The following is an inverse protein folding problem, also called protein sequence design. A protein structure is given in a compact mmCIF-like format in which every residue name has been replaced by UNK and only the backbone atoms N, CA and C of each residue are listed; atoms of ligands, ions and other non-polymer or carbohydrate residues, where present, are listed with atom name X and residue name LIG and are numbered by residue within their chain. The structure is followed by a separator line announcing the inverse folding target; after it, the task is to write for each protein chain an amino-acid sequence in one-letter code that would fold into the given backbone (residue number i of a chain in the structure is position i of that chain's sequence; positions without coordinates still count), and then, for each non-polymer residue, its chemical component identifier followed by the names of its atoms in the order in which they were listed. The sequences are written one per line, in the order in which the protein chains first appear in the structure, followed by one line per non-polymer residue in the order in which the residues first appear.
data_IF_046657162930
#
_entry.id   IF_046657162930
#
_cell.length_a   1.000
_cell.length_b   1.000
_cell.length_c   1.000
_cell.angle_alpha   90.00
_cell.angle_beta   90.00
_cell.angle_gamma   90.00
#
_symmetry.space_group_name_H-M   'P 1'
#
loop_
_entity.id
_entity.type
_entity.pdbx_description
1 polymer ?
#
# COMPACT_ATOMS: atom_id res chain seq x y z
N UNK A 1 -22.03 -4.39 -13.43
CA UNK A 1 -20.52 -4.63 -12.62
C UNK A 1 -18.90 -5.13 -13.42
N UNK A 2 -17.99 -4.32 -13.59
CA UNK A 2 -16.97 -4.86 -14.54
C UNK A 2 -15.71 -4.44 -14.74
N UNK A 3 -16.17 -2.84 -15.54
CA UNK A 3 -15.05 -2.41 -16.39
C UNK A 3 -13.56 -1.86 -15.65
N UNK A 4 -13.23 -1.65 -14.13
CA UNK A 4 -12.72 -0.43 -14.04
C UNK A 4 -11.54 -1.46 -13.33
N UNK A 5 -11.34 -2.86 -12.63
CA UNK A 5 -10.41 -3.54 -12.41
C UNK A 5 -9.24 -3.89 -13.46
N UNK A 6 -9.26 -4.00 -14.66
CA UNK A 6 -8.03 -4.21 -15.18
C UNK A 6 -7.33 -2.99 -16.05
N UNK A 7 -7.52 -1.93 -15.29
CA UNK A 7 -6.80 -0.76 -15.44
C UNK A 7 -5.73 -0.43 -15.08
N UNK A 8 -5.52 -0.72 -13.69
CA UNK A 8 -3.98 -0.48 -13.21
C UNK A 8 -3.12 -1.05 -13.65
N UNK A 9 -3.04 -2.43 -13.82
CA UNK A 9 -1.81 -3.19 -13.96
C UNK A 9 -1.71 -3.89 -15.41
N UNK A 10 -0.56 -3.48 -16.24
CA UNK A 10 -0.24 -4.08 -17.05
C UNK A 10 -0.15 -5.75 -17.80
N UNK A 11 0.77 -6.52 -16.38
CA UNK A 11 0.94 -7.60 -16.38
C UNK A 11 0.64 -8.24 -15.13
N UNK A 12 0.23 -9.08 -14.11
CA UNK A 12 0.43 -9.58 -13.14
C UNK A 12 -0.78 -9.10 -12.31
N UNK A 13 -2.01 -9.40 -13.21
CA UNK A 13 -3.62 -9.07 -12.02
C UNK A 13 -3.80 -10.04 -11.11
N UNK A 14 -3.30 -11.44 -10.83
CA UNK A 14 -3.73 -11.79 -9.82
C UNK A 14 -2.30 -11.80 -8.93
N UNK A 15 -1.07 -11.81 -9.31
CA UNK A 15 -0.28 -11.14 -8.11
C UNK A 15 -0.53 -9.75 -7.59
N UNK A 16 -0.93 -8.75 -8.50
CA UNK A 16 -1.49 -7.51 -7.82
C UNK A 16 -2.88 -7.51 -7.05
N UNK A 17 -3.33 -8.77 -7.46
CA UNK A 17 -4.34 -8.99 -6.30
C UNK A 17 -4.65 -9.85 -5.14
N UNK A 18 -3.43 -10.65 -5.02
CA UNK A 18 -2.50 -11.41 -3.98
C UNK A 18 -1.91 -10.32 -2.71
N UNK A 19 -1.23 -9.27 -3.34
CA UNK A 19 -0.95 -8.00 -2.20
C UNK A 19 -1.96 -6.80 -1.92
N UNK A 20 -3.02 -7.04 -2.89
CA UNK A 20 -4.16 -6.17 -2.28
C UNK A 20 -4.91 -6.99 -1.21
N UNK A 21 -4.96 -8.26 -1.29
CA UNK A 21 -5.44 -9.23 -0.34
C UNK A 21 -4.58 -9.61 1.07
N UNK A 22 -3.02 -9.38 0.68
CA UNK A 22 -2.63 -9.33 1.92
C UNK A 22 -2.48 -7.87 2.51
N UNK A 23 -3.00 -7.18 2.11
CA UNK A 23 -2.76 -5.87 2.43
C UNK A 23 -4.35 -5.37 3.10
N UNK A 24 -5.01 -6.06 2.84
CA UNK A 24 -6.85 -5.77 3.72
C UNK A 24 -6.80 -7.20 4.58
N UNK A 25 -6.23 -8.37 4.35
CA UNK A 25 -6.10 -9.39 5.44
C UNK A 25 -5.07 -9.66 6.00
N UNK A 26 -4.26 -8.86 6.82
CA UNK A 26 -3.22 -8.53 7.55
C UNK A 26 -3.05 -9.79 8.36
N UNK A 27 -1.98 -10.78 8.48
CA UNK A 27 -1.68 -11.25 9.49
C UNK A 27 -1.47 -10.64 10.84
N UNK A 28 -1.13 -11.65 12.25
CA UNK A 28 -0.75 -11.18 13.26
C UNK A 28 0.81 -10.79 13.37
N UNK A 29 1.50 -11.30 12.20
CA UNK A 29 2.75 -11.14 12.39
C UNK A 29 2.98 -10.07 11.13
N UNK A 30 2.15 -9.34 10.78
CA UNK A 30 2.38 -8.28 9.76
C UNK A 30 3.70 -7.45 9.85
N UNK A 31 4.86 -7.33 9.35
CA UNK A 31 5.62 -6.00 9.68
C UNK A 31 5.48 -5.31 8.72
N UNK A 32 6.25 -4.05 8.99
CA UNK A 32 6.52 -2.66 7.97
C UNK A 32 7.40 -3.76 7.03
N UNK A 33 8.61 -3.92 6.95
CA UNK A 33 9.19 -4.23 5.72
C UNK A 33 8.39 -5.12 5.03
N UNK A 34 7.49 -6.03 5.42
CA UNK A 34 6.26 -6.84 4.48
C UNK A 34 5.43 -6.12 3.74
N UNK A 35 4.49 -4.83 4.41
CA UNK A 35 3.92 -4.07 4.08
C UNK A 35 4.50 -2.93 3.19
N UNK A 36 5.82 -2.40 3.20
CA UNK A 36 6.63 -2.19 2.27
C UNK A 36 6.84 -2.60 0.81
N UNK A 37 7.12 -4.12 0.94
CA UNK A 37 7.27 -4.86 -0.11
C UNK A 37 5.89 -5.20 -0.91
N UNK A 38 5.22 -5.48 -0.02
CA UNK A 38 4.05 -5.51 -0.81
C UNK A 38 3.41 -4.01 -1.92
N UNK A 39 3.90 -3.16 -1.25
CA UNK A 39 3.75 -1.60 -1.95
C UNK A 39 4.26 -1.45 -3.01
N UNK A 40 6.15 -1.71 -2.92
CA UNK A 40 7.07 -1.62 -3.91
C UNK A 40 6.44 -2.81 -5.16
N UNK A 41 5.88 -3.66 -4.82
CA UNK A 41 5.68 -4.16 -5.75
C UNK A 41 4.41 -4.19 -6.26
N UNK A 42 3.45 -3.84 -5.53
CA UNK A 42 2.17 -3.04 -6.52
C UNK A 42 2.33 -1.94 -7.72
N UNK A 43 3.43 -1.47 -7.15
CA UNK A 43 4.10 -0.56 -7.96
C UNK A 43 4.62 -0.60 -9.32
N UNK A 44 5.63 -1.92 -9.07
CA UNK A 44 6.18 -2.51 -9.90
C UNK A 44 5.14 -2.73 -11.11
N UNK A 45 4.14 -3.47 -10.49
CA UNK A 45 2.70 -3.77 -11.60
C UNK A 45 2.16 -2.98 -12.21
N UNK A 46 1.96 -2.22 -11.87
CA UNK A 46 1.14 -0.79 -11.80
C UNK A 46 1.65 -0.74 -13.34
N UNK A 47 0.85 -0.14 -14.25
CA UNK A 47 0.83 0.50 -15.35
C UNK A 47 2.20 1.60 -15.20
N UNK A 48 2.70 2.03 -16.32
CA UNK A 48 3.55 3.56 -16.40
C UNK A 48 2.90 4.46 -15.33
N UNK A 49 1.51 4.98 -16.46
CA UNK A 49 0.54 6.00 -16.24
C UNK A 49 -0.01 6.31 -14.81
N UNK A 50 0.08 4.78 -13.47
CA UNK A 50 -0.46 4.86 -12.28
C UNK A 50 0.84 4.71 -11.48
N UNK A 51 2.23 4.50 -11.77
CA UNK A 51 3.58 4.56 -10.83
C UNK A 51 3.66 6.02 -10.09
N UNK A 52 3.23 7.18 -10.85
CA UNK A 52 3.30 8.27 -9.92
C UNK A 52 2.09 8.47 -8.96
N UNK A 53 1.43 7.77 -8.94
CA UNK A 53 0.35 7.68 -7.93
C UNK A 53 1.01 7.14 -6.66
N UNK A 54 2.22 6.46 -6.53
CA UNK A 54 2.87 6.31 -5.60
C UNK A 54 3.78 6.76 -5.40
N UNK A 55 3.82 7.58 -4.12
CA UNK A 55 4.79 8.15 -3.62
C UNK A 55 5.03 7.75 -2.02
N UNK A 56 6.81 7.97 -2.05
CA UNK A 56 7.24 7.48 -1.07
C UNK A 56 8.08 8.82 -0.69
N UNK A 57 8.38 9.00 0.73
CA UNK A 57 9.00 9.82 1.47
C UNK A 57 9.54 9.55 2.45
N UNK A 58 10.53 9.05 2.60
CA UNK A 58 11.52 7.90 3.40
C UNK A 58 11.47 8.80 4.85
N UNK A 59 11.82 10.46 4.53
CA UNK A 59 11.68 11.66 6.02
C UNK A 59 11.10 12.24 6.56
N UNK A 60 9.26 11.54 6.19
CA UNK A 60 8.09 11.72 6.84
C UNK A 60 8.21 10.49 7.70
N UNK A 61 7.61 11.22 9.58
CA UNK A 61 7.38 9.97 10.40
C UNK A 61 6.00 9.44 10.26
N UNK A 62 5.20 10.54 9.14
CA UNK A 62 3.60 10.15 8.77
C UNK A 62 3.19 10.47 7.62
N UNK A 63 2.58 9.54 6.94
CA UNK A 63 2.51 9.03 5.75
C UNK A 63 3.57 9.08 4.66
N UNK A 64 4.45 8.17 4.62
CA UNK A 64 5.87 8.17 4.53
C UNK A 64 5.91 7.45 3.15
N UNK A 65 4.33 6.35 3.14
CA UNK A 65 4.40 5.78 2.02
C UNK A 65 2.93 6.31 1.84
N UNK A 66 2.57 6.26 0.45
CA UNK A 66 0.97 7.07 0.14
C UNK A 66 0.74 6.73 -1.40
N UNK A 67 -0.59 6.26 -1.94
CA UNK A 67 -1.17 6.01 -3.06
C UNK A 67 -2.59 6.96 -2.92
N UNK A 68 -2.42 7.93 -4.00
CA UNK A 68 -3.66 8.71 -4.42
C UNK A 68 -4.35 8.79 -5.40
N UNK A 69 -5.58 8.94 -5.28
CA UNK A 69 -6.01 8.53 -6.69
C UNK A 69 -6.02 9.93 -7.63
N UNK A 70 -6.68 10.20 -8.56
CA UNK A 70 -6.12 11.08 -9.77
C UNK A 70 -7.06 13.10 -9.28
N UNK A 71 -7.44 12.66 -8.11
CA UNK A 71 -8.12 13.65 -7.71
C UNK A 71 -6.90 14.11 -6.22
N UNK A 72 -6.04 13.41 -6.58
CA UNK A 72 -5.24 13.58 -4.57
C UNK A 72 -5.41 13.06 -3.81
N UNK A 73 -6.97 12.32 -3.75
CA UNK A 73 -7.29 12.00 -2.06
C UNK A 73 -6.39 10.83 -2.18
N UNK A 74 -6.15 10.58 -0.58
CA UNK A 74 -5.44 9.08 -0.31
C UNK A 74 -6.15 8.09 -0.25
N UNK A 75 -5.94 7.21 -0.75
CA UNK A 75 -6.42 5.56 -1.30
C UNK A 75 -5.68 4.96 -0.34
N UNK A 76 -4.29 4.73 -0.33
CA UNK A 76 -3.56 4.33 0.84
C UNK A 76 -2.68 4.98 1.61
N UNK A 77 -2.28 4.86 2.87
CA UNK A 77 -0.85 6.04 3.43
C UNK A 77 -0.74 4.57 4.72
N UNK A 78 0.48 4.80 5.01
CA UNK A 78 1.57 4.07 5.76
C UNK A 78 1.98 5.22 6.95
N UNK A 79 1.39 5.69 7.85
CA UNK A 79 2.33 6.44 9.36
C UNK A 79 2.83 5.53 9.60
N UNK A 80 4.12 5.64 10.98
CA UNK A 80 5.02 4.94 11.96
C UNK A 80 5.36 5.97 12.49
N UNK A 81 4.87 5.42 14.08
CA UNK A 81 5.27 5.70 15.07
C UNK A 81 6.66 5.06 16.07
N UNK A 82 7.36 5.39 16.87
CA UNK A 82 8.02 4.90 17.52
C UNK A 82 8.28 3.07 18.11
N UNK A 83 7.04 2.78 18.44
CA UNK A 83 6.50 1.62 18.61
C UNK A 83 5.56 0.84 17.74
N UNK A 84 4.92 1.39 16.78
CA UNK A 84 4.20 1.25 15.89
C UNK A 84 3.81 1.59 14.88
N UNK A 85 3.29 1.06 13.63
CA UNK A 85 2.95 1.24 12.66
C UNK A 85 1.59 0.78 12.40
N UNK A 86 0.93 1.79 11.54
CA UNK A 86 -0.06 1.31 10.79
C UNK A 86 -0.65 1.97 9.38
N UNK A 87 -1.52 1.83 8.68
CA UNK A 87 -1.87 2.20 7.06
C UNK A 87 -3.47 2.00 7.21
N UNK A 88 -3.52 2.79 5.90
CA UNK A 88 -5.17 2.98 6.21
C UNK A 88 -5.34 2.82 4.69
N UNK A 89 -6.28 2.28 4.41
CA UNK A 89 -6.75 1.56 2.88
C UNK A 89 -8.38 1.73 3.01
N UNK A 90 -8.42 2.82 1.57
CA UNK A 90 -10.20 3.46 1.58
C UNK A 90 -11.02 3.62 2.88
N UNK A 91 -9.96 4.67 3.65
CA UNK A 91 -10.67 4.83 5.22
C UNK A 91 -10.40 3.80 6.22
N UNK A 92 -10.63 2.60 5.83
CA UNK A 92 -9.90 1.31 6.81
C UNK A 92 -8.91 1.49 7.11
N UNK A 93 -8.53 1.37 9.01
CA UNK A 93 -6.91 1.41 9.63
C UNK A 93 -6.98 0.24 10.22
N UNK A 94 -5.27 0.19 9.79
CA UNK A 94 -5.08 -1.41 10.26
C UNK A 94 -4.00 -0.92 11.15
N UNK A 95 -3.51 -1.19 12.68
CA UNK A 95 -2.70 -1.05 13.61
C UNK A 95 -1.86 -1.84 14.16
N UNK A 96 -0.09 -2.12 13.87
CA UNK A 96 0.49 -2.91 14.23
C UNK A 96 1.24 -2.94 15.31
N UNK A 97 1.97 -3.72 15.98
CA UNK A 97 3.40 -3.15 16.58
C UNK A 97 4.40 -3.77 15.63
N UNK A 98 5.25 -2.39 16.09
CA UNK A 98 6.08 -2.65 14.72
C UNK A 98 6.86 -3.57 15.30
N UNK A 99 7.22 -4.97 15.62
CA UNK A 99 8.26 -6.12 15.75
C UNK A 99 9.57 -5.52 15.05
N UNK A 100 10.56 -5.29 15.68
CA UNK A 100 11.72 -4.96 15.60
C UNK A 100 12.29 -6.61 15.65
N UNK A 101 12.42 -6.82 14.55
CA UNK A 101 13.22 -8.38 14.39
C UNK A 101 14.93 -8.01 14.52
#
# INVERSE_FOLDING_TARGET
MGKNKRILFSNGQEEALQCLHQLCHPSNNTTLDEVENILFRLKELAAPKYKEMFHYNADSNDNFFQIKDNNGNRVFSISKNDKNFSYTILDKKFSFNAIRR
#
